data_IF_076455908047
#
_entry.id   IF_076455908047
#
_cell.length_a   1.000
_cell.length_b   1.000
_cell.length_c   1.000
_cell.angle_alpha   90.00
_cell.angle_beta   90.00
_cell.angle_gamma   90.00
#
_symmetry.space_group_name_H-M   'P 1'
#
loop_
_entity.id
_entity.type
_entity.pdbx_description
1 polymer ?
#
# COMPACT_ATOMS: atom_id res chain seq x y z
N UNK A 1 -44.09 3.13 27.68
CA UNK A 1 -42.84 3.82 27.53
C UNK A 1 -41.71 3.08 27.32
N UNK A 2 -41.12 3.11 25.78
CA UNK A 2 -40.35 2.14 24.99
C UNK A 2 -39.37 1.96 25.42
N UNK A 3 -38.50 1.63 26.05
CA UNK A 3 -36.53 1.84 26.14
C UNK A 3 -36.23 1.06 25.21
N UNK A 4 -35.44 1.90 24.31
CA UNK A 4 -35.16 0.87 23.31
C UNK A 4 -33.61 1.04 23.96
N UNK A 5 -32.86 0.00 24.30
CA UNK A 5 -31.56 -0.24 24.52
C UNK A 5 -30.77 0.25 23.15
N UNK A 6 -29.74 1.19 23.54
CA UNK A 6 -28.97 0.99 22.19
C UNK A 6 -27.76 0.07 22.73
N UNK A 7 -27.69 -1.00 22.39
CA UNK A 7 -26.74 -1.77 22.34
C UNK A 7 -25.40 -1.58 21.61
N UNK A 8 -24.76 -0.94 22.15
CA UNK A 8 -23.35 -0.01 21.36
C UNK A 8 -22.34 -1.28 20.56
N UNK A 9 -22.29 -1.29 19.66
CA UNK A 9 -21.11 -2.00 18.73
C UNK A 9 -19.95 -2.12 19.88
N UNK A 10 -19.25 -3.17 20.38
CA UNK A 10 -17.52 -3.43 20.70
C UNK A 10 -17.31 -3.30 19.15
N UNK A 11 -16.70 -2.67 18.94
CA UNK A 11 -15.53 -3.25 17.86
C UNK A 11 -15.13 -1.97 17.22
N UNK A 12 -14.50 -0.54 18.06
CA UNK A 12 -13.69 0.70 17.23
C UNK A 12 -12.29 -0.15 17.03
N UNK A 13 -12.28 -1.38 15.87
CA UNK A 13 -10.48 -1.48 15.05
C UNK A 13 -10.03 0.34 14.87
N UNK A 14 -9.62 0.61 15.78
CA UNK A 14 -8.51 1.55 15.10
C UNK A 14 -7.58 1.32 13.89
N UNK A 15 -8.65 1.68 13.07
CA UNK A 15 -8.13 1.27 11.82
C UNK A 15 -7.07 2.38 11.30
N UNK A 16 -6.01 1.03 11.48
CA UNK A 16 -4.25 1.80 11.26
C UNK A 16 -4.56 2.70 10.24
N UNK A 17 -4.50 4.41 10.22
CA UNK A 17 -3.93 5.35 9.26
C UNK A 17 -2.99 5.34 8.69
N UNK A 18 -3.15 3.89 7.29
CA UNK A 18 -1.72 4.08 6.19
C UNK A 18 -1.73 5.55 5.66
N UNK A 19 -1.13 6.24 6.01
CA UNK A 19 -0.85 7.19 5.43
C UNK A 19 0.11 7.47 4.22
N UNK A 20 -0.34 7.39 2.84
CA UNK A 20 0.55 7.67 1.90
C UNK A 20 1.31 8.72 1.92
N UNK A 21 2.64 9.25 1.94
CA UNK A 21 3.28 10.30 1.88
C UNK A 21 3.87 10.78 0.20
N UNK A 22 3.24 11.83 0.06
CA UNK A 22 4.22 11.94 -1.92
C UNK A 22 5.67 12.45 -1.47
N UNK A 23 6.11 11.16 -1.62
CA UNK A 23 7.46 11.61 -2.22
C UNK A 23 7.92 12.03 -3.46
N UNK A 24 8.48 13.25 -3.40
CA UNK A 24 9.06 13.69 -4.73
C UNK A 24 9.87 12.60 -5.69
N UNK A 25 9.23 12.66 -6.80
CA UNK A 25 9.42 12.08 -7.84
C UNK A 25 11.07 11.60 -8.54
N UNK A 26 12.16 11.95 -7.38
CA UNK A 26 13.04 10.95 -7.72
C UNK A 26 13.07 9.66 -7.56
N UNK A 27 13.65 9.36 -9.06
CA UNK A 27 13.24 7.69 -9.22
C UNK A 27 13.88 6.66 -7.74
N UNK A 28 12.74 6.15 -6.70
CA UNK A 28 13.72 5.23 -6.12
C UNK A 28 14.42 4.52 -6.18
N UNK A 29 15.89 3.79 -5.83
CA UNK A 29 16.28 2.92 -5.98
C UNK A 29 15.43 1.35 -6.65
N UNK A 30 14.74 1.33 -7.52
CA UNK A 30 13.45 0.15 -7.47
C UNK A 30 14.88 -1.24 -7.01
N UNK A 31 15.79 -1.54 -6.88
CA UNK A 31 16.37 -2.68 -6.53
C UNK A 31 16.32 -2.72 -5.23
N UNK A 32 15.86 -1.86 -4.26
CA UNK A 32 15.51 -1.92 -2.53
C UNK A 32 14.12 -2.67 -2.27
N UNK A 33 13.41 -2.50 -3.72
CA UNK A 33 12.24 -3.21 -3.32
C UNK A 33 12.02 -4.83 -3.52
N UNK A 34 11.07 -5.56 -2.14
CA UNK A 34 11.00 -6.58 -2.03
C UNK A 34 9.49 -7.15 -2.51
N UNK A 35 8.57 -6.64 -2.60
CA UNK A 35 7.33 -7.05 -2.74
C UNK A 35 6.56 -5.71 -2.97
N UNK A 36 5.39 -5.85 -3.67
CA UNK A 36 4.41 -4.78 -3.63
C UNK A 36 2.60 -4.80 -3.50
N UNK A 37 2.25 -4.37 -2.52
CA UNK A 37 0.29 -4.50 -2.62
C UNK A 37 -0.33 -3.19 -3.61
N UNK A 38 -1.50 -4.08 -4.42
CA UNK A 38 -1.72 -2.83 -5.21
C UNK A 38 -3.27 -2.70 -4.17
N UNK A 39 -3.45 -1.55 -4.25
CA UNK A 39 -4.29 -0.31 -3.26
C UNK A 39 -5.31 0.07 -4.87
N UNK A 40 -6.92 -0.82 -4.19
CA UNK A 40 -7.55 0.35 -5.50
C UNK A 40 -8.69 0.78 -4.71
N UNK A 41 -8.66 1.08 -3.58
CA UNK A 41 -9.72 1.99 -2.65
C UNK A 41 -9.35 3.14 -1.77
N UNK A 42 -9.12 4.14 -1.94
CA UNK A 42 -9.87 5.37 -2.40
C UNK A 42 -9.11 5.75 -3.75
N UNK A 43 -8.20 5.50 -4.06
CA UNK A 43 -7.19 5.65 -5.12
C UNK A 43 -6.28 4.37 -5.36
N UNK A 44 -6.32 4.62 -7.09
CA UNK A 44 -5.54 3.55 -7.51
C UNK A 44 -3.79 3.47 -7.15
N UNK A 45 -3.02 3.29 -6.44
CA UNK A 45 -2.45 3.34 -5.94
C UNK A 45 -1.38 1.98 -5.73
N UNK A 46 -0.07 1.85 -5.94
CA UNK A 46 0.57 0.32 -5.61
C UNK A 46 1.62 1.04 -4.36
N UNK A 47 1.71 0.14 -3.32
CA UNK A 47 2.21 0.40 -2.04
C UNK A 47 3.70 -0.88 -1.92
N UNK A 48 4.81 -0.46 -2.26
CA UNK A 48 6.13 -1.21 -1.92
C UNK A 48 6.20 -0.62 -0.64
N UNK A 49 6.91 -2.65 -1.06
CA UNK A 49 7.62 -2.89 0.26
C UNK A 49 9.47 -2.84 0.56
N UNK A 50 9.91 -2.45 0.93
CA UNK A 50 11.16 -2.12 0.92
C UNK A 50 11.80 -3.63 2.00
N UNK A 51 13.02 -4.31 1.67
CA UNK A 51 13.76 -5.06 2.94
C UNK A 51 13.78 -4.39 3.96
N UNK A 52 14.02 -3.09 4.17
CA UNK A 52 13.58 -2.60 5.85
C UNK A 52 12.27 -2.59 6.41
N UNK A 53 10.91 -3.30 5.88
CA UNK A 53 9.45 -3.21 5.61
C UNK A 53 9.09 -1.77 5.84
N UNK A 54 9.79 -1.05 5.30
CA UNK A 54 9.06 0.73 5.16
C UNK A 54 8.00 0.47 3.97
N UNK A 55 6.85 0.76 3.66
CA UNK A 55 6.19 0.60 2.94
C UNK A 55 5.64 2.11 2.38
N UNK A 56 6.07 2.48 1.16
CA UNK A 56 5.75 3.44 0.03
C UNK A 56 4.70 3.68 -0.69
N UNK A 57 3.98 4.65 -0.82
CA UNK A 57 2.72 4.60 -1.71
C UNK A 57 3.02 4.91 -2.92
N UNK A 58 2.79 4.87 -4.02
CA UNK A 58 2.87 5.51 -5.48
C UNK A 58 1.56 5.34 -5.93
N UNK A 59 1.24 6.81 -7.00
CA UNK A 59 0.71 5.95 -8.33
C UNK A 59 0.87 5.06 -8.97
N UNK A 60 -0.48 4.30 -9.20
CA UNK A 60 0.25 3.06 -10.28
C UNK A 60 -0.04 3.40 -12.12
N UNK A 61 -0.53 4.93 -11.74
CA UNK A 61 -0.08 5.68 -13.27
C UNK A 61 1.53 5.50 -14.10
N UNK A 62 1.94 6.03 -12.88
CA UNK A 62 3.59 5.91 -13.29
C UNK A 62 4.07 5.03 -14.13
N UNK A 63 4.83 5.52 -15.36
CA UNK A 63 5.78 4.33 -15.91
C UNK A 63 7.02 3.22 -15.55
N UNK A 64 7.35 4.10 -14.16
CA UNK A 64 9.18 3.51 -13.46
C UNK A 64 7.72 2.44 -12.49
N UNK A 65 6.76 2.54 -12.30
CA UNK A 65 6.21 1.78 -10.84
C UNK A 65 5.36 0.11 -11.47
N UNK A 66 5.26 0.59 -12.97
CA UNK A 66 4.52 -0.43 -13.60
C UNK A 66 6.27 -1.35 -13.75
N UNK A 67 7.41 -0.72 -14.61
CA UNK A 67 8.49 -1.40 -14.27
C UNK A 67 9.25 -1.99 -13.54
N UNK A 68 9.36 -1.21 -12.36
CA UNK A 68 9.46 -1.81 -11.06
C UNK A 68 8.85 -3.02 -10.69
N UNK A 69 7.47 -3.44 -10.58
CA UNK A 69 6.41 -4.12 -10.58
C UNK A 69 7.14 -5.65 -11.42
N UNK A 70 7.46 -5.29 -12.99
CA UNK A 70 7.56 -6.49 -13.59
C UNK A 70 9.36 -6.86 -13.20
N UNK A 71 9.49 -6.14 -12.76
CA UNK A 71 11.49 -6.62 -11.63
C UNK A 71 10.78 -7.23 -10.92
N UNK A 72 10.26 -7.11 -9.98
CA UNK A 72 10.15 -7.29 -8.84
C UNK A 72 9.09 -8.85 -9.23
N UNK A 73 7.98 -9.04 -9.76
CA UNK A 73 7.52 -10.25 -10.25
C UNK A 73 8.90 -11.25 -11.24
N UNK A 74 9.65 -10.99 -12.06
CA UNK A 74 10.77 -11.58 -12.49
C UNK A 74 11.55 -12.15 -11.11
N UNK A 75 11.50 -11.76 -10.03
CA UNK A 75 12.66 -12.05 -9.07
C UNK A 75 11.87 -13.27 -8.31
N UNK A 76 10.59 -12.96 -8.15
CA UNK A 76 9.91 -13.95 -7.59
C UNK A 76 9.42 -15.50 -8.47
N UNK A 77 9.49 -15.12 -9.80
CA UNK A 77 9.29 -16.49 -10.76
C UNK A 77 10.34 -16.87 -10.89
N UNK A 78 11.53 -16.65 -10.74
CA UNK A 78 13.08 -17.11 -10.90
C UNK A 78 13.65 -17.67 -9.42
N UNK A 79 12.58 -18.00 -8.53
CA UNK A 79 12.60 -18.86 -7.51
C UNK A 79 11.83 -19.99 -6.93
#
# INVERSE_FOLDING_TARGET
LSIFTLLGSIGSQSMRKISCVSLPTQELKIRNFVSYERQKNPVNAIMFVTRKGIKICVSADQKWVQDAMKRIDKKQSTK
#
